data_IF_742567142966
#
_entry.id   IF_742567142966
#
_cell.length_a   1.000
_cell.length_b   1.000
_cell.length_c   1.000
_cell.angle_alpha   90.00
_cell.angle_beta   90.00
_cell.angle_gamma   90.00
#
_symmetry.space_group_name_H-M   'P 1'
#
loop_
_entity.id
_entity.type
_entity.pdbx_description
1 polymer ?
#
# COMPACT_ATOMS: atom_id res chain seq x y z
N UNK A 1 -19.88 -5.76 13.57
CA UNK A 1 -18.55 -5.69 13.35
C UNK A 1 -18.68 -5.29 11.92
N UNK A 2 -18.25 -4.58 11.42
CA UNK A 2 -17.55 -4.16 9.94
C UNK A 2 -16.70 -5.36 9.44
N UNK A 3 -17.50 -6.02 8.40
CA UNK A 3 -16.07 -7.15 7.33
C UNK A 3 -15.21 -6.58 7.23
N UNK A 4 -14.35 -7.23 8.10
CA UNK A 4 -12.51 -6.97 8.26
C UNK A 4 -11.93 -7.00 6.39
N UNK A 5 -11.55 -6.62 6.03
CA UNK A 5 -11.11 -6.10 4.96
C UNK A 5 -10.49 -7.17 4.64
N UNK A 6 -10.97 -8.07 4.16
CA UNK A 6 -10.02 -9.39 3.06
C UNK A 6 -8.73 -9.00 1.89
N UNK A 7 -8.95 -7.63 1.29
CA UNK A 7 -8.09 -7.28 0.18
C UNK A 7 -7.30 -6.07 1.01
N UNK A 8 -6.03 -6.33 0.35
CA UNK A 8 -5.32 -5.27 1.19
C UNK A 8 -4.14 -4.65 0.36
N UNK A 9 -4.13 -3.47 0.14
CA UNK A 9 -3.80 -2.48 -1.02
C UNK A 9 -1.73 -2.67 -0.62
N UNK A 10 -1.16 -3.35 -1.38
CA UNK A 10 0.46 -3.09 -1.22
C UNK A 10 0.68 -1.74 -1.48
N UNK A 11 0.17 -0.90 -2.93
CA UNK A 11 0.56 0.40 -3.19
C UNK A 11 -1.00 0.96 -3.01
N UNK A 12 -0.88 2.01 -2.22
CA UNK A 12 -2.22 2.85 -1.85
C UNK A 12 -3.07 3.27 -2.79
N UNK A 13 -4.40 2.98 -2.66
CA UNK A 13 -5.53 3.76 -3.49
C UNK A 13 -5.34 5.54 -4.09
N UNK A 14 -4.47 5.96 -2.47
CA UNK A 14 -4.26 7.22 -2.41
C UNK A 14 -3.34 7.71 -3.29
N UNK A 15 -2.13 6.66 -3.47
CA UNK A 15 -0.80 7.16 -4.39
C UNK A 15 -1.26 6.56 -5.95
N UNK A 16 -2.36 5.69 -5.72
CA UNK A 16 -2.43 5.13 -7.04
C UNK A 16 -3.68 6.70 -8.39
N UNK A 17 -4.36 7.22 -7.29
CA UNK A 17 -5.40 8.26 -7.77
C UNK A 17 -4.66 8.92 -8.33
N UNK A 18 -3.60 9.33 -8.06
CA UNK A 18 -2.57 10.56 -8.68
C UNK A 18 -2.36 9.72 -10.49
N UNK A 19 -2.57 8.64 -10.88
CA UNK A 19 -2.03 8.30 -12.05
C UNK A 19 -3.42 7.75 -12.96
N UNK A 20 -4.17 8.50 -12.31
CA UNK A 20 -5.49 8.55 -13.29
C UNK A 20 -5.28 9.08 -14.52
N UNK A 21 -6.26 8.73 -15.42
CA UNK A 21 -6.29 9.05 -16.54
C UNK A 21 -7.63 10.05 -16.92
N UNK A 22 -7.74 10.87 -18.38
CA UNK A 22 -9.12 11.43 -18.21
C UNK A 22 -9.91 10.94 -18.07
N UNK A 23 -10.31 9.15 -18.31
CA UNK A 23 -11.07 8.34 -18.44
C UNK A 23 -11.51 8.14 -16.86
N UNK A 24 -10.55 8.12 -16.11
CA UNK A 24 -10.82 7.93 -14.42
C UNK A 24 -9.94 6.40 -14.34
N UNK A 25 -9.21 6.38 -15.33
CA UNK A 25 -8.80 4.57 -15.50
C UNK A 25 -6.83 4.72 -14.91
N UNK A 26 -6.59 4.09 -14.43
CA UNK A 26 -5.12 3.49 -13.97
C UNK A 26 -4.98 2.52 -15.65
N UNK A 27 -4.12 2.99 -15.85
CA UNK A 27 -3.54 2.06 -17.35
C UNK A 27 -2.45 1.13 -16.96
N UNK A 28 -2.07 0.15 -16.85
CA UNK A 28 -1.17 -1.08 -16.09
C UNK A 28 -0.59 -2.02 -17.59
N UNK A 29 0.62 -1.41 -17.19
CA UNK A 29 1.13 -2.36 -17.60
C UNK A 29 2.00 -3.78 -17.23
N UNK A 30 0.99 -4.93 -17.33
CA UNK A 30 1.95 -6.25 -16.41
C UNK A 30 3.04 -6.99 -17.65
N UNK A 31 3.89 -6.72 -17.15
CA UNK A 31 5.02 -7.52 -17.64
C UNK A 31 5.52 -8.93 -17.50
N UNK A 32 4.15 -9.50 -16.67
CA UNK A 32 4.62 -11.11 -16.01
C UNK A 32 3.91 -11.73 -17.08
N UNK A 33 2.61 -11.50 -17.62
CA UNK A 33 1.62 -11.92 -17.94
C UNK A 33 1.28 -11.40 -18.92
N UNK A 34 2.20 -11.82 -19.98
CA UNK A 34 1.67 -12.03 -21.70
C UNK A 34 2.21 -10.02 -21.93
N UNK A 35 2.67 -9.59 -21.63
CA UNK A 35 2.62 -7.98 -21.68
C UNK A 35 1.64 -7.28 -22.23
N UNK A 36 0.73 -7.41 -21.02
CA UNK A 36 -0.82 -6.91 -21.45
C UNK A 36 -0.61 -5.74 -20.71
N UNK A 37 -1.44 -4.90 -21.90
CA UNK A 37 -1.57 -3.53 -21.27
C UNK A 37 -3.26 -3.66 -20.79
N UNK A 38 -3.89 -3.51 -19.78
CA UNK A 38 -5.16 -3.07 -19.43
C UNK A 38 -5.21 -1.86 -18.66
N UNK A 39 -6.77 -1.45 -18.32
CA UNK A 39 -6.95 -0.37 -17.75
C UNK A 39 -7.89 -0.48 -16.46
N UNK A 40 -7.73 0.04 -15.16
CA UNK A 40 -8.32 -0.35 -14.27
C UNK A 40 -8.46 0.77 -13.22
N UNK A 41 -9.08 0.66 -12.23
CA UNK A 41 -9.70 1.31 -10.42
C UNK A 41 -8.58 1.29 -9.96
N UNK A 42 -8.14 2.57 -9.36
CA UNK A 42 -7.11 1.79 -7.76
C UNK A 42 -7.74 0.98 -7.59
N UNK A 43 -8.98 1.41 -7.01
CA UNK A 43 -9.65 -0.11 -5.95
C UNK A 43 -9.41 -1.41 -6.70
N UNK A 44 -9.09 -1.66 -7.51
CA UNK A 44 -8.83 -3.21 -8.16
C UNK A 44 -8.02 -3.98 -8.56
N UNK A 45 -6.66 -2.85 -8.28
CA UNK A 45 -4.95 -3.07 -8.49
C UNK A 45 -4.35 -3.09 -7.15
N UNK A 46 -2.61 -4.04 -7.32
CA UNK A 46 -2.10 -3.72 -6.39
C UNK A 46 -2.52 -4.06 -5.30
N UNK A 47 -2.75 -4.95 -4.56
CA UNK A 47 -3.93 -5.95 -3.88
C UNK A 47 -3.98 -7.09 -3.48
N UNK A 48 -3.36 -7.98 -2.16
CA UNK A 48 -3.43 -9.27 -1.94
C UNK A 48 -4.99 -9.19 -0.78
N UNK A 49 -5.28 -10.96 -1.19
CA UNK A 49 -5.54 -11.14 0.23
C UNK A 49 -4.71 -11.90 1.19
N UNK A 50 -4.98 -10.62 2.45
CA UNK A 50 -4.38 -10.96 3.69
C UNK A 50 -3.16 -11.08 3.74
N UNK A 51 -2.69 -9.85 2.92
CA UNK A 51 -1.51 -9.49 2.85
C UNK A 51 -0.49 -9.39 4.49
N UNK A 52 -1.23 -8.31 5.03
CA UNK A 52 -0.58 -7.44 6.41
C UNK A 52 -1.86 -8.44 7.71
N UNK A 53 -2.47 -9.37 7.30
CA UNK A 53 -3.20 -10.19 8.21
C UNK A 53 -2.31 -11.31 8.95
N UNK A 54 -2.65 -11.18 10.62
CA UNK A 54 -1.48 -11.69 11.28
C UNK A 54 -2.62 -12.60 11.68
N UNK A 55 -2.63 -14.37 11.64
CA UNK A 55 -3.57 -14.97 11.96
C UNK A 55 -3.56 -15.05 13.64
N UNK A 56 -4.57 -15.07 14.38
CA UNK A 56 -4.37 -14.88 15.85
C UNK A 56 -4.96 -16.29 16.36
N UNK A 57 -4.05 -16.96 17.29
CA UNK A 57 -3.79 -18.38 17.53
C UNK A 57 -5.34 -18.18 18.73
N UNK A 58 -6.11 -19.71 18.02
CA UNK A 58 -7.16 -20.19 19.26
C UNK A 58 -8.55 -20.06 18.12
N UNK A 59 -8.74 -18.41 17.18
CA UNK A 59 -9.85 -18.30 16.64
C UNK A 59 -10.18 -18.19 15.62
N UNK A 60 -9.69 -18.56 14.35
CA UNK A 60 -9.63 -18.65 12.77
C UNK A 60 -10.05 -17.35 12.63
N UNK A 61 -9.54 -15.97 13.27
CA UNK A 61 -9.75 -14.46 12.67
C UNK A 61 -8.10 -14.06 12.52
N UNK A 62 -7.72 -13.04 11.57
CA UNK A 62 -6.87 -12.42 11.23
C UNK A 62 -6.96 -11.03 11.89
N UNK A 63 -6.05 -10.89 12.49
CA UNK A 63 -5.48 -8.98 12.85
C UNK A 63 -5.20 -8.21 11.69
N UNK A 64 -5.82 -7.55 11.59
CA UNK A 64 -5.80 -6.03 10.37
C UNK A 64 -5.35 -4.90 11.03
N UNK A 65 -4.48 -4.94 12.38
CA UNK A 65 -3.62 -3.97 12.83
C UNK A 65 -2.52 -3.44 12.04
N UNK A 66 -1.88 -4.03 11.27
CA UNK A 66 -1.29 -3.39 10.52
C UNK A 66 -1.61 -2.53 9.60
N UNK A 67 -2.54 -3.50 8.66
CA UNK A 67 -3.83 -2.09 7.71
C UNK A 67 -4.13 -0.98 8.42
N UNK A 68 -4.59 -0.84 9.71
CA UNK A 68 -4.92 0.01 10.08
C UNK A 68 -3.78 1.11 10.36
N UNK A 69 -2.98 1.05 11.07
CA UNK A 69 -1.75 1.82 11.16
C UNK A 69 -1.72 2.66 10.06
N UNK A 70 -1.09 1.46 8.41
CA UNK A 70 -1.12 1.89 7.25
C UNK A 70 -2.27 3.48 7.25
N UNK A 71 -3.34 2.97 7.02
CA UNK A 71 -4.46 3.68 5.97
C UNK A 71 -4.35 4.91 7.29
N UNK A 72 -4.41 4.45 8.86
CA UNK A 72 -5.03 6.16 9.60
C UNK A 72 -3.58 6.92 9.99
N UNK A 73 -2.52 6.06 9.90
CA UNK A 73 -1.64 6.96 10.52
C UNK A 73 -0.53 7.40 9.42
N UNK A 74 -0.08 6.35 8.29
CA UNK A 74 0.96 6.79 7.24
C UNK A 74 0.13 7.19 5.46
N UNK A 75 -0.93 7.19 5.48
CA UNK A 75 -1.82 7.28 4.23
C UNK A 75 -2.56 8.74 4.44
N UNK A 76 -2.53 8.84 5.80
CA UNK A 76 -3.43 10.13 6.21
C UNK A 76 -2.90 11.86 5.50
N UNK A 77 -1.82 11.55 5.60
CA UNK A 77 -0.72 12.96 4.94
C UNK A 77 -0.41 12.97 4.25
N UNK A 78 -0.71 11.92 3.27
CA UNK A 78 -0.37 11.64 1.68
C UNK A 78 -0.74 12.61 0.27
N UNK A 79 -2.03 13.00 0.68
CA UNK A 79 -2.74 13.68 -0.34
C UNK A 79 -1.99 15.83 0.12
N UNK A 80 -2.13 15.89 1.02
CA UNK A 80 -1.81 17.35 1.67
C UNK A 80 -0.17 17.30 1.06
N UNK A 81 0.45 16.20 1.52
CA UNK A 81 2.07 16.53 1.26
C UNK A 81 1.76 16.78 -0.34
N UNK A 82 1.34 15.59 -1.10
CA UNK A 82 1.05 15.92 -2.75
C UNK A 82 1.05 17.16 -3.11
N UNK A 83 -0.23 17.79 -2.44
CA UNK A 83 -0.91 18.95 -2.95
C UNK A 83 0.20 20.34 -2.84
N UNK A 84 0.78 20.51 -1.54
CA UNK A 84 1.69 21.24 -1.57
C UNK A 84 2.95 21.54 -2.46
N UNK A 85 3.32 20.11 -2.47
CA UNK A 85 4.57 20.05 -3.93
C UNK A 85 4.08 20.47 -4.69
N UNK A 86 2.88 20.16 -5.32
CA UNK A 86 2.10 20.46 -6.76
C UNK A 86 2.12 21.95 -6.79
N UNK A 87 1.80 22.55 -5.72
CA UNK A 87 1.74 24.11 -5.38
C UNK A 87 3.97 24.98 -5.62
N UNK A 88 4.48 23.94 -5.39
CA UNK A 88 5.77 24.33 -5.50
C UNK A 88 6.44 25.38 -4.06
N UNK A 89 5.09 24.68 -2.92
CA UNK A 89 5.22 25.24 -1.52
C UNK A 89 6.48 24.64 -0.94
N UNK A 90 7.22 24.89 0.30
CA UNK A 90 8.04 24.25 0.97
C UNK A 90 7.29 23.62 1.94
N UNK A 91 7.65 22.15 2.13
CA UNK A 91 6.76 21.48 3.09
C UNK A 91 7.79 21.61 4.40
N UNK A 92 6.95 21.57 5.61
CA UNK A 92 7.38 21.53 7.25
C UNK A 92 8.15 20.21 7.31
N UNK A 93 8.70 20.63 8.35
CA UNK A 93 9.47 19.63 9.09
C UNK A 93 8.61 17.98 9.41
N UNK A 94 7.54 18.01 9.50
CA UNK A 94 6.72 17.34 9.69
C UNK A 94 5.80 16.99 8.85
N UNK A 95 6.04 17.50 7.44
CA UNK A 95 5.37 17.10 6.37
C UNK A 95 6.50 16.03 5.53
N UNK A 96 7.64 16.73 5.88
CA UNK A 96 8.67 16.00 5.28
C UNK A 96 8.89 13.87 5.56
N UNK A 97 8.49 14.17 7.40
CA UNK A 97 8.34 13.24 7.94
C UNK A 97 7.63 12.38 7.93
N UNK A 98 6.03 12.69 7.25
CA UNK A 98 5.57 12.28 6.77
C UNK A 98 4.88 11.48 5.35
N UNK A 99 5.78 12.59 4.72
CA UNK A 99 5.81 11.86 3.04
C UNK A 99 7.20 11.03 2.89
N UNK A 100 7.80 11.20 4.08
CA UNK A 100 9.23 9.85 4.31
C UNK A 100 8.72 8.70 4.78
N UNK A 101 7.67 8.83 5.58
CA UNK A 101 7.45 7.69 6.13
C UNK A 101 6.29 6.92 4.98
N UNK A 102 5.60 7.58 4.51
CA UNK A 102 4.59 7.09 3.48
C UNK A 102 5.88 6.47 2.54
N UNK A 103 6.81 6.37 2.15
CA UNK A 103 7.71 6.40 0.71
C UNK A 103 8.26 5.13 1.27
N UNK A 104 8.70 5.31 2.48
CA UNK A 104 9.49 4.08 2.88
C UNK A 104 8.20 2.79 3.22
N UNK A 105 6.81 3.54 3.66
CA UNK A 105 5.74 2.03 3.71
C UNK A 105 6.00 1.50 2.77
N UNK A 106 5.46 2.22 1.69
CA UNK A 106 5.00 1.57 0.27
C UNK A 106 6.68 1.00 -0.22
N UNK A 107 7.61 1.36 0.40
CA UNK A 107 8.84 0.62 -0.35
C UNK A 107 8.90 -0.94 0.48
N UNK A 108 8.43 -1.28 1.80
CA UNK A 108 8.27 -2.30 2.50
C UNK A 108 6.88 -3.15 2.48
N UNK A 109 6.45 -2.82 1.95
CA UNK A 109 4.74 -3.11 1.77
C UNK A 109 4.64 -4.21 0.48
N UNK A 110 5.37 -3.69 -0.51
CA UNK A 110 5.22 -4.88 -1.80
C UNK A 110 5.69 -6.27 -1.46
N UNK A 111 5.04 -6.86 -2.18
CA UNK A 111 4.80 -8.87 -1.99
C UNK A 111 6.34 -9.39 -1.79
N UNK A 112 7.06 -8.77 -2.66
CA UNK A 112 8.71 -9.21 -2.54
C UNK A 112 9.74 -8.89 -1.55
N UNK A 113 9.20 -7.71 -1.09
CA UNK A 113 10.04 -7.32 0.20
C UNK A 113 9.23 -8.06 1.40
N UNK A 114 8.31 -8.40 1.15
CA UNK A 114 7.46 -9.33 2.81
C UNK A 114 7.98 -10.45 2.69
N UNK A 115 8.28 -11.22 1.44
CA UNK A 115 8.56 -12.69 1.09
C UNK A 115 9.67 -12.97 1.47
N UNK A 116 10.71 -12.02 1.07
CA UNK A 116 12.39 -11.75 1.42
C UNK A 116 12.34 -11.56 3.36
N UNK A 117 11.99 -11.08 3.64
CA UNK A 117 12.12 -10.75 5.15
C UNK A 117 11.26 -12.08 6.03
N UNK A 118 10.48 -12.73 5.38
CA UNK A 118 9.81 -13.94 5.88
C UNK A 118 11.02 -14.82 5.70
N UNK A 119 11.48 -15.08 4.49
CA UNK A 119 12.12 -16.05 4.40
C UNK A 119 13.42 -16.01 5.38
N UNK A 120 13.86 -14.77 5.07
CA UNK A 120 15.00 -14.81 6.06
C UNK A 120 14.92 -15.08 7.82
N UNK A 121 14.02 -15.09 7.81
CA UNK A 121 13.25 -14.77 9.59
C UNK A 121 13.30 -16.40 9.45
N UNK A 122 12.59 -16.99 8.40
CA UNK A 122 12.55 -18.93 8.65
C UNK A 122 13.90 -19.40 8.92
N UNK A 123 14.92 -18.82 7.65
CA UNK A 123 16.35 -19.21 7.66
C UNK A 123 17.38 -19.05 9.23
N UNK A 124 16.48 -17.67 9.75
CA UNK A 124 17.59 -17.22 11.08
C UNK A 124 17.05 -19.03 12.63
N UNK A 125 15.73 -18.95 12.53
CA UNK A 125 14.91 -19.96 13.48
C UNK A 125 15.13 -21.30 13.05
N UNK A 126 15.45 -22.03 12.44
CA UNK A 126 15.96 -23.41 11.21
C UNK A 126 17.43 -23.77 12.44
#
# INVERSE_FOLDING_TARGET
>A
MPPEPKQQHYIPETYSKHFLDGDGCIKVYDTWEDCRLFCTSPKSVFKEKYLYSQPVHAEARFDNAIERLFSDTIESGWDRAVNIIAEKKPLSLDEIKHFTEFLLSMRCRVPNALRSVMSLLRDSVA
#
